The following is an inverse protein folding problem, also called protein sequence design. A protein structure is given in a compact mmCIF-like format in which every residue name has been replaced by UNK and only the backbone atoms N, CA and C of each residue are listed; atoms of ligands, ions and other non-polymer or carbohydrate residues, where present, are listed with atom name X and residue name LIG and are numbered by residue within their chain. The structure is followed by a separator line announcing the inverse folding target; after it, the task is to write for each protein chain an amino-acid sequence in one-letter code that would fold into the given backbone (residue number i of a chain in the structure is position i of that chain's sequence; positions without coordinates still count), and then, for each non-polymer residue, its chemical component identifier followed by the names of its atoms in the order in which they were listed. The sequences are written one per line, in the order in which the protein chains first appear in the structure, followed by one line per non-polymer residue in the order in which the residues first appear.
data_IF_223161883504
#
_entry.id   IF_223161883504
#
_cell.length_a   1.000
_cell.length_b   1.000
_cell.length_c   1.000
_cell.angle_alpha   90.00
_cell.angle_beta   90.00
_cell.angle_gamma   90.00
#
_symmetry.space_group_name_H-M   'P 1'
#
loop_
_entity.id
_entity.type
_entity.pdbx_description
1 polymer ?
#
# COMPACT_ATOMS: atom_id res chain seq x y z
N UNK A 1 27.24 33.16 28.69
CA UNK A 1 25.24 33.83 28.86
C UNK A 1 25.01 33.64 27.55
N UNK A 2 25.64 34.20 26.28
CA UNK A 2 24.77 33.78 25.22
C UNK A 2 24.23 32.26 24.86
N UNK A 3 25.10 31.69 25.26
CA UNK A 3 25.23 29.90 24.72
C UNK A 3 23.71 29.66 25.62
N UNK A 4 23.33 30.27 27.09
CA UNK A 4 22.96 29.77 28.21
C UNK A 4 21.44 29.89 27.17
N UNK A 5 21.43 31.87 26.40
CA UNK A 5 20.23 31.56 26.02
C UNK A 5 19.41 30.92 24.35
N UNK A 6 20.84 30.90 23.50
CA UNK A 6 20.88 30.40 22.48
C UNK A 6 19.78 28.53 22.99
N UNK A 7 20.74 28.23 23.90
CA UNK A 7 20.33 26.66 24.14
C UNK A 7 18.79 26.46 24.86
N UNK A 8 18.59 27.28 26.00
CA UNK A 8 17.26 27.81 26.14
C UNK A 8 16.03 27.74 25.03
N UNK A 9 16.35 28.40 24.29
CA UNK A 9 15.29 29.00 22.92
C UNK A 9 14.91 27.70 22.15
N UNK A 10 16.95 26.70 21.77
CA UNK A 10 16.85 25.72 21.22
C UNK A 10 15.79 24.73 21.94
N UNK A 11 16.08 23.90 22.87
CA UNK A 11 15.61 23.13 23.43
C UNK A 11 14.71 23.02 24.25
N UNK A 12 14.04 24.26 24.72
CA UNK A 12 12.83 24.60 25.28
C UNK A 12 11.55 25.17 24.78
N UNK A 13 12.27 26.30 24.09
CA UNK A 13 10.90 26.96 23.43
C UNK A 13 10.80 26.28 22.17
N UNK A 14 11.70 25.68 21.15
CA UNK A 14 11.09 25.65 19.75
C UNK A 14 10.25 24.53 19.64
N UNK A 15 10.80 22.89 20.90
CA UNK A 15 10.37 22.27 20.32
C UNK A 15 8.91 22.18 21.02
N UNK A 16 8.59 22.90 21.94
CA UNK A 16 7.20 22.76 22.71
C UNK A 16 6.24 23.51 22.32
N UNK A 17 6.35 24.62 21.44
CA UNK A 17 5.35 25.67 21.05
C UNK A 17 5.41 25.53 19.03
N UNK A 18 6.22 25.49 18.83
CA UNK A 18 6.15 25.27 17.30
C UNK A 18 5.49 23.98 16.90
N UNK A 19 6.23 22.63 17.10
CA UNK A 19 4.98 21.50 16.90
C UNK A 19 3.63 21.64 16.98
N UNK A 20 3.15 22.02 17.95
CA UNK A 20 1.82 22.75 18.82
C UNK A 20 0.86 23.87 17.90
N UNK A 21 1.46 24.39 16.87
CA UNK A 21 1.73 25.62 15.72
C UNK A 21 0.92 26.40 16.89
N UNK A 22 1.58 27.08 18.02
CA UNK A 22 1.07 28.24 18.77
C UNK A 22 2.44 29.23 18.88
N UNK A 23 1.91 29.69 17.41
CA UNK A 23 3.62 30.95 16.93
C UNK A 23 3.30 31.96 17.62
N UNK A 24 1.99 32.80 18.06
CA UNK A 24 2.08 33.89 18.84
C UNK A 24 2.82 33.34 20.40
N UNK A 25 1.91 32.98 20.83
CA UNK A 25 2.70 32.30 22.30
C UNK A 25 4.33 32.07 22.54
N UNK A 26 4.53 31.57 21.23
CA UNK A 26 6.44 31.21 21.01
C UNK A 26 6.86 32.68 20.96
N UNK A 27 6.66 33.33 20.08
CA UNK A 27 6.84 34.79 20.02
C UNK A 27 6.85 35.62 21.23
N UNK A 28 5.80 35.86 21.96
CA UNK A 28 5.87 36.41 23.48
C UNK A 28 6.88 35.83 24.13
N UNK A 29 6.43 34.65 24.43
CA UNK A 29 7.48 34.02 25.64
C UNK A 29 8.86 33.94 25.08
N UNK A 30 9.56 33.85 23.60
CA UNK A 30 11.09 34.21 22.95
C UNK A 30 10.87 36.03 23.82
N UNK A 31 10.31 36.89 23.62
CA UNK A 31 10.05 38.37 23.70
C UNK A 31 10.80 38.67 25.66
N UNK A 32 9.66 37.95 26.20
CA UNK A 32 9.71 37.98 27.47
C UNK A 32 10.93 37.65 27.62
N UNK A 33 11.22 36.14 27.78
CA UNK A 33 12.31 35.47 27.94
C UNK A 33 13.86 36.57 27.85
N UNK A 34 13.79 37.28 26.48
CA UNK A 34 15.09 38.03 26.11
C UNK A 34 15.41 39.26 27.23
N UNK A 35 13.95 39.80 27.35
CA UNK A 35 14.13 40.76 28.39
C UNK A 35 14.49 40.53 29.59
N UNK A 36 14.05 39.04 30.37
CA UNK A 36 14.71 38.81 31.80
C UNK A 36 15.79 38.30 31.48
N UNK A 37 16.35 38.10 30.61
CA UNK A 37 17.20 37.61 30.23
C UNK A 37 18.54 38.85 30.33
N UNK A 38 18.24 39.96 29.61
CA UNK A 38 19.06 41.19 29.34
C UNK A 38 18.84 41.88 30.68
N UNK A 39 17.69 41.94 31.72
CA UNK A 39 17.70 42.48 33.23
C UNK A 39 18.85 41.50 34.14
N UNK A 40 18.95 40.02 34.14
CA UNK A 40 19.67 39.11 34.70
C UNK A 40 21.03 39.19 34.59
N UNK A 41 21.58 39.58 32.78
CA UNK A 41 22.68 39.75 32.99
C UNK A 41 23.61 41.07 33.21
N UNK A 42 22.12 42.01 33.31
CA UNK A 42 22.85 43.86 34.03
C UNK A 42 22.73 43.43 35.41
N UNK A 43 22.12 42.85 35.90
CA UNK A 43 22.10 43.01 37.70
C UNK A 43 23.61 42.21 37.33
N UNK A 44 24.09 40.99 37.07
CA UNK A 44 24.76 40.42 37.43
C UNK A 44 26.57 41.46 37.07
N UNK A 45 26.57 41.99 36.35
CA UNK A 45 27.38 42.70 35.69
C UNK A 45 27.65 44.06 36.96
N UNK A 46 26.65 44.57 37.43
CA UNK A 46 26.41 45.82 38.50
C UNK A 46 26.94 45.03 39.62
N UNK A 47 26.44 43.89 39.93
CA UNK A 47 26.74 43.29 41.20
C UNK A 47 28.01 42.50 41.66
N UNK A 48 27.68 41.60 40.52
CA UNK A 48 29.15 40.36 40.87
C UNK A 48 30.46 40.59 40.28
N UNK A 49 30.41 41.53 38.90
CA UNK A 49 31.41 41.94 37.96
C UNK A 49 32.97 42.41 39.03
N UNK A 50 31.82 43.46 39.38
CA UNK A 50 32.98 44.60 39.94
C UNK A 50 33.42 43.99 41.55
N UNK A 51 32.99 43.01 41.99
CA UNK A 51 33.95 42.39 43.35
C UNK A 51 34.86 41.33 42.20
N UNK A 52 34.52 40.37 41.76
CA UNK A 52 35.32 39.91 40.57
C UNK A 52 36.73 40.26 40.33
N UNK A 53 36.22 41.76 39.55
CA UNK A 53 36.83 42.73 39.08
C UNK A 53 38.60 43.11 39.95
N UNK A 54 37.70 43.19 41.32
CA UNK A 54 38.39 43.62 42.46
C UNK A 54 39.54 42.65 42.87
N UNK A 55 38.92 41.61 43.06
CA UNK A 55 40.02 40.18 43.63
C UNK A 55 40.99 40.07 42.96
N UNK A 56 40.95 40.60 41.37
CA UNK A 56 41.85 40.48 40.32
C UNK A 56 42.95 41.48 40.29
N UNK A 57 42.52 42.35 40.99
CA UNK A 57 43.70 43.95 41.21
C UNK A 57 43.48 44.02 39.74
N UNK A 58 41.61 44.14 39.05
CA UNK A 58 41.64 45.18 37.68
C UNK A 58 41.04 46.35 38.05
N UNK A 59 41.16 47.51 37.05
CA UNK A 59 40.14 48.51 37.44
C UNK A 59 38.86 47.91 37.29
N UNK A 60 37.85 48.78 37.48
CA UNK A 60 36.57 48.85 38.30
C UNK A 60 35.76 48.98 36.64
N UNK A 61 34.71 48.69 36.20
CA UNK A 61 33.78 48.43 34.64
C UNK A 61 33.56 50.05 34.44
N UNK A 62 33.97 49.96 33.21
CA UNK A 62 33.29 50.98 32.66
C UNK A 62 31.76 50.90 32.52
N UNK A 63 30.89 51.85 33.06
CA UNK A 63 29.41 51.67 32.38
C UNK A 63 29.25 52.57 31.54
N UNK A 64 28.56 51.92 30.72
CA UNK A 64 28.14 53.36 29.74
C UNK A 64 26.88 54.30 30.06
N UNK A 65 27.21 55.21 29.64
CA UNK A 65 26.57 56.67 30.67
C UNK A 65 24.82 56.68 30.14
N UNK A 66 24.45 55.89 28.81
CA UNK A 66 23.21 55.90 28.83
C UNK A 66 22.59 54.43 28.86
N UNK A 67 21.68 54.50 29.77
CA UNK A 67 21.05 53.11 30.23
C UNK A 67 20.16 52.51 29.26
N UNK A 68 19.56 53.13 27.98
CA UNK A 68 18.46 53.00 27.39
C UNK A 68 19.21 52.70 25.99
N UNK A 69 20.39 53.02 25.57
CA UNK A 69 21.42 52.99 24.15
C UNK A 69 21.87 51.31 24.53
N UNK A 70 22.66 50.85 25.63
CA UNK A 70 22.80 49.53 25.90
C UNK A 70 22.18 48.43 26.41
N UNK A 71 20.74 48.99 26.73
CA UNK A 71 19.81 47.86 26.39
C UNK A 71 19.32 47.35 25.28
N UNK A 72 18.89 48.86 24.51
CA UNK A 72 19.09 48.35 22.94
C UNK A 72 20.13 47.35 22.15
N UNK A 73 21.16 47.72 22.09
CA UNK A 73 22.38 47.02 21.89
C UNK A 73 22.52 45.50 22.44
N UNK A 74 22.17 45.29 23.76
CA UNK A 74 21.86 44.09 23.93
C UNK A 74 21.01 43.33 23.70
N UNK A 75 20.03 43.70 23.59
CA UNK A 75 18.82 43.37 23.19
C UNK A 75 18.27 42.64 21.52
N UNK A 76 19.15 43.97 20.86
CA UNK A 76 19.77 43.22 19.33
C UNK A 76 20.56 42.28 19.48
N UNK A 77 21.86 42.14 20.12
CA UNK A 77 22.53 41.09 19.67
C UNK A 77 22.49 39.80 20.03
N UNK A 78 21.42 39.80 21.15
CA UNK A 78 20.98 38.43 22.00
C UNK A 78 19.90 38.27 20.71
N UNK A 79 19.05 38.94 20.23
CA UNK A 79 18.32 38.29 19.64
C UNK A 79 18.58 37.55 17.81
N UNK A 80 19.46 38.55 17.62
CA UNK A 80 20.43 38.12 16.60
C UNK A 80 21.36 36.70 16.85
N UNK A 81 21.96 36.49 17.54
CA UNK A 81 22.20 35.26 17.93
C UNK A 81 21.72 34.46 18.20
N UNK A 82 20.19 34.48 19.19
CA UNK A 82 19.28 33.60 18.95
C UNK A 82 19.16 33.03 18.00
N UNK A 83 18.41 34.06 17.09
CA UNK A 83 17.54 33.95 15.82
C UNK A 83 18.18 32.99 14.92
N UNK A 84 19.46 33.52 14.20
CA UNK A 84 20.57 33.05 14.14
C UNK A 84 20.50 31.01 14.35
N UNK A 85 20.85 30.73 15.55
CA UNK A 85 20.99 30.15 15.99
C UNK A 85 19.67 29.06 15.51
N UNK A 86 18.91 29.65 15.68
CA UNK A 86 17.07 29.01 15.71
C UNK A 86 17.23 28.50 13.91
N UNK A 87 17.33 29.64 13.32
CA UNK A 87 16.97 29.26 12.04
C UNK A 87 17.84 28.00 11.42
N UNK A 88 19.31 28.12 11.98
CA UNK A 88 20.23 26.91 11.62
C UNK A 88 19.64 25.68 12.00
N UNK A 89 18.96 25.57 13.53
CA UNK A 89 18.10 24.42 13.74
C UNK A 89 16.62 24.18 13.04
N UNK A 90 16.18 24.87 13.23
CA UNK A 90 14.92 25.14 11.94
C UNK A 90 15.04 24.72 10.19
N UNK A 91 16.57 24.90 10.13
CA UNK A 91 17.03 24.54 8.26
C UNK A 91 17.08 22.85 8.75
N UNK A 92 17.93 22.61 9.62
CA UNK A 92 18.47 21.45 9.82
C UNK A 92 17.46 20.56 9.74
N UNK A 93 16.11 20.83 10.54
CA UNK A 93 14.83 20.12 10.84
C UNK A 93 14.25 19.64 9.81
N UNK A 94 14.10 20.49 8.83
CA UNK A 94 13.26 20.93 8.20
C UNK A 94 14.42 19.71 6.43
N UNK A 95 15.18 19.68 6.85
CA UNK A 95 15.81 19.26 5.67
C UNK A 95 16.31 17.92 5.81
N UNK A 96 16.13 17.06 7.48
CA UNK A 96 15.64 15.95 7.91
C UNK A 96 14.21 15.48 7.49
N UNK A 97 13.40 16.18 8.05
CA UNK A 97 12.44 15.94 7.87
C UNK A 97 11.34 15.41 6.34
N UNK A 98 12.22 16.43 5.21
CA UNK A 98 11.99 16.97 3.73
C UNK A 98 12.88 15.08 3.25
N UNK A 99 13.83 14.50 3.31
CA UNK A 99 14.34 13.93 3.24
C UNK A 99 13.46 12.40 3.58
N UNK A 100 13.13 12.02 4.80
CA UNK A 100 12.13 11.40 5.56
C UNK A 100 10.67 11.44 4.30
N UNK A 101 10.17 12.60 4.14
CA UNK A 101 8.82 12.72 3.12
C UNK A 101 9.32 11.94 2.05
N UNK A 102 10.84 12.25 1.12
CA UNK A 102 11.01 11.73 -0.24
C UNK A 102 11.19 10.58 -0.18
N UNK A 103 11.40 9.83 0.94
CA UNK A 103 11.99 7.85 1.24
C UNK A 103 10.51 7.31 1.24
N UNK A 104 9.73 8.61 2.13
CA UNK A 104 8.26 7.48 2.22
C UNK A 104 7.70 7.64 0.70
N UNK A 105 7.31 9.04 0.09
CA UNK A 105 7.29 8.95 -1.25
C UNK A 105 7.88 8.20 -2.72
N UNK A 106 9.18 7.91 -2.18
CA UNK A 106 9.86 6.57 -3.32
C UNK A 106 9.42 5.37 -2.79
N UNK A 107 9.16 4.90 -1.50
CA UNK A 107 8.35 3.38 -1.16
C UNK A 107 6.99 3.61 -1.24
N UNK A 108 6.36 4.63 -1.34
CA UNK A 108 5.12 4.93 -1.89
C UNK A 108 4.87 4.35 -3.73
N UNK A 109 5.72 5.20 -4.29
CA UNK A 109 5.69 5.37 -5.49
C UNK A 109 6.22 3.65 -6.39
N UNK A 110 6.48 3.13 -5.25
CA UNK A 110 7.45 1.57 -5.89
C UNK A 110 6.36 0.90 -5.14
N UNK A 111 5.33 0.99 -4.42
CA UNK A 111 4.22 -0.56 -4.13
C UNK A 111 3.08 0.59 -4.65
N UNK A 112 2.90 1.66 -4.78
CA UNK A 112 1.66 1.66 -5.78
C UNK A 112 1.53 1.24 -7.35
N UNK A 113 2.62 0.92 -8.00
CA UNK A 113 2.34 0.36 -9.07
C UNK A 113 2.12 -1.02 -9.68
N UNK A 114 2.81 -1.75 -7.97
CA UNK A 114 2.53 -3.11 -7.67
C UNK A 114 1.08 -3.60 -7.17
N UNK A 115 0.81 -2.95 -6.61
CA UNK A 115 -0.89 -2.60 -6.04
C UNK A 115 -1.94 -2.24 -7.42
N UNK A 116 -1.63 -1.47 -8.42
CA UNK A 116 -2.41 -1.47 -8.89
C UNK A 116 -2.12 -2.69 -10.96
N UNK A 117 -1.02 -2.93 -10.59
CA UNK A 117 -0.71 -4.49 -11.46
C UNK A 117 -1.46 -5.56 -11.12
N UNK A 118 -1.28 -5.74 -9.32
CA UNK A 118 -2.31 -6.66 -8.68
C UNK A 118 -3.68 -6.31 -8.84
N UNK A 119 -4.25 -5.38 -9.01
CA UNK A 119 -5.67 -5.38 -9.62
C UNK A 119 -5.47 -5.53 -10.50
N UNK A 120 -6.45 -6.88 -10.83
CA UNK A 120 -7.14 -7.30 -11.76
C UNK A 120 -8.07 -7.03 -12.84
N UNK A 121 -7.58 -6.23 -14.11
CA UNK A 121 -8.53 -6.37 -14.83
C UNK A 121 -9.36 -7.63 -15.37
N UNK A 122 -10.59 -7.13 -15.31
CA UNK A 122 -11.28 -8.31 -15.55
C UNK A 122 -11.65 -8.58 -16.80
N UNK A 123 -10.92 -9.03 -17.83
CA UNK A 123 -10.42 -8.95 -18.95
C UNK A 123 -12.12 -10.01 -19.50
N UNK A 124 -12.03 -11.66 -18.53
CA UNK A 124 -13.17 -12.13 -18.88
C UNK A 124 -14.56 -11.24 -19.33
N UNK A 125 -14.71 -10.28 -18.70
CA UNK A 125 -15.91 -9.37 -18.80
C UNK A 125 -16.04 -8.82 -20.22
N UNK A 126 -14.92 -8.12 -20.85
CA UNK A 126 -14.67 -7.78 -22.30
C UNK A 126 -15.07 -9.18 -22.96
N UNK A 127 -14.35 -10.70 -23.22
CA UNK A 127 -14.89 -11.76 -23.55
C UNK A 127 -15.84 -12.15 -23.50
N UNK A 128 -16.79 -11.94 -22.44
CA UNK A 128 -17.93 -12.03 -22.27
C UNK A 128 -19.02 -11.19 -22.75
N UNK A 129 -18.82 -10.16 -23.57
CA UNK A 129 -19.46 -9.05 -23.95
C UNK A 129 -19.18 -9.46 -25.39
N UNK A 130 -17.94 -9.52 -25.87
CA UNK A 130 -17.76 -9.84 -27.52
C UNK A 130 -18.34 -11.26 -27.78
N UNK A 131 -18.57 -12.20 -26.50
CA UNK A 131 -19.19 -13.27 -26.96
C UNK A 131 -20.90 -13.12 -27.00
N UNK A 132 -21.47 -12.09 -26.19
CA UNK A 132 -22.81 -11.99 -26.19
C UNK A 132 -23.07 -11.29 -27.39
N UNK A 133 -22.61 -10.25 -28.29
CA UNK A 133 -22.51 -9.80 -29.53
C UNK A 133 -22.70 -11.45 -30.76
N UNK A 134 -21.96 -11.92 -30.98
CA UNK A 134 -21.47 -13.08 -31.56
C UNK A 134 -23.19 -14.48 -31.36
N UNK A 135 -23.56 -14.48 -30.33
CA UNK A 135 -24.80 -15.10 -29.78
C UNK A 135 -25.91 -14.39 -30.32
N UNK A 136 -25.78 -13.11 -30.23
CA UNK A 136 -27.35 -12.08 -30.33
C UNK A 136 -28.01 -12.40 -31.57
N UNK A 137 -27.07 -12.85 -32.84
CA UNK A 137 -27.17 -13.22 -33.98
C UNK A 137 -27.98 -14.72 -34.07
N UNK A 138 -27.09 -15.75 -33.38
CA UNK A 138 -26.67 -17.17 -33.73
C UNK A 138 -28.02 -17.55 -32.72
N UNK A 139 -27.85 -17.01 -31.15
CA UNK A 139 -28.93 -17.84 -30.56
C UNK A 139 -29.52 -16.65 -29.19
N UNK A 140 -30.27 -16.71 -30.12
CA UNK A 140 -30.95 -15.08 -29.16
C UNK A 140 -31.85 -15.15 -27.96
N UNK A 141 -32.07 -16.62 -27.60
CA UNK A 141 -32.93 -16.74 -26.60
C UNK A 141 -31.96 -17.18 -25.02
N UNK A 142 -30.64 -17.01 -25.73
CA UNK A 142 -29.61 -17.58 -24.35
C UNK A 142 -29.39 -16.07 -23.98
N UNK A 143 -29.16 -14.82 -24.90
CA UNK A 143 -28.85 -13.97 -24.28
C UNK A 143 -29.62 -12.95 -23.13
N UNK A 144 -30.62 -13.07 -22.49
CA UNK A 144 -31.60 -12.59 -20.99
C UNK A 144 -30.49 -13.28 -20.28
N UNK A 145 -30.28 -14.34 -20.45
CA UNK A 145 -29.84 -15.67 -18.89
C UNK A 145 -28.45 -14.84 -19.25
N UNK A 146 -27.39 -14.40 -19.97
CA UNK A 146 -25.92 -14.24 -19.78
C UNK A 146 -26.01 -12.64 -19.40
N UNK A 147 -26.59 -11.82 -20.06
CA UNK A 147 -26.70 -10.64 -19.52
C UNK A 147 -26.74 -10.26 -18.14
N UNK A 148 -27.78 -11.55 -17.58
CA UNK A 148 -27.82 -11.67 -15.72
C UNK A 148 -26.76 -11.74 -15.20
N UNK A 149 -25.78 -13.13 -15.39
CA UNK A 149 -24.68 -13.34 -15.24
C UNK A 149 -23.25 -12.13 -15.67
N UNK A 150 -23.17 -11.84 -16.76
CA UNK A 150 -22.28 -11.16 -16.66
C UNK A 150 -22.88 -9.54 -15.59
N UNK A 151 -23.58 -9.36 -15.24
CA UNK A 151 -24.00 -8.15 -14.51
C UNK A 151 -23.76 -8.81 -13.18
N UNK A 152 -23.73 -10.06 -12.61
CA UNK A 152 -23.83 -10.41 -11.48
C UNK A 152 -22.10 -10.34 -10.95
N UNK A 153 -21.64 -10.47 -12.06
CA UNK A 153 -19.77 -10.74 -12.19
C UNK A 153 -19.55 -9.54 -12.09
N UNK A 154 -19.93 -8.23 -12.82
CA UNK A 154 -20.00 -7.14 -12.97
C UNK A 154 -20.07 -6.41 -11.55
N UNK A 155 -21.00 -6.85 -10.42
CA UNK A 155 -21.19 -5.87 -9.71
C UNK A 155 -20.29 -6.65 -8.41
N UNK A 156 -19.74 -8.20 -8.40
CA UNK A 156 -18.89 -8.32 -7.73
C UNK A 156 -17.79 -7.61 -8.08
N UNK A 157 -16.90 -7.59 -9.16
CA UNK A 157 -15.89 -6.86 -9.73
C UNK A 157 -15.70 -5.20 -8.82
N UNK A 158 -17.15 -4.77 -9.31
CA UNK A 158 -17.30 -3.20 -8.32
C UNK A 158 -17.36 -3.14 -6.86
N UNK A 159 -17.73 -4.17 -6.14
CA UNK A 159 -18.09 -3.60 -4.80
C UNK A 159 -16.73 -4.79 -4.06
N UNK A 160 -16.58 -5.94 -4.82
CA UNK A 160 -15.92 -7.08 -3.58
C UNK A 160 -14.10 -6.60 -4.21
N UNK A 161 -13.78 -6.20 -5.11
CA UNK A 161 -12.40 -6.45 -6.01
C UNK A 161 -11.76 -5.45 -5.03
N UNK A 162 -12.16 -4.24 -3.85
CA UNK A 162 -11.46 -3.58 -2.89
C UNK A 162 -11.42 -3.96 -1.50
N UNK A 163 -12.20 -5.17 -1.52
CA UNK A 163 -11.63 -5.57 -0.32
C UNK A 163 -10.82 -5.95 0.37
N UNK A 164 -10.30 -6.71 1.26
CA UNK A 164 -8.96 -7.00 1.85
C UNK A 164 -9.33 -8.73 1.57
N UNK A 165 -10.54 -9.06 2.03
CA UNK A 165 -11.14 -10.54 2.07
C UNK A 165 -12.16 -10.62 1.96
N UNK A 166 -13.15 -11.96 1.02
CA UNK A 166 -14.37 -12.23 0.80
C UNK A 166 -14.96 -13.63 1.66
N UNK A 167 -16.01 -13.61 1.53
CA UNK A 167 -16.64 -14.92 2.04
C UNK A 167 -15.90 -15.97 0.77
N UNK A 168 -15.59 -17.32 0.99
CA UNK A 168 -14.80 -18.36 -0.03
C UNK A 168 -16.23 -18.50 -0.54
N UNK A 169 -17.71 -18.61 -0.20
CA UNK A 169 -18.71 -18.97 -1.06
C UNK A 169 -18.93 -17.98 -2.26
N UNK A 170 -18.60 -16.85 -1.65
CA UNK A 170 -18.99 -15.59 -2.73
C UNK A 170 -18.13 -15.85 -3.93
N UNK A 171 -16.55 -16.37 -3.62
CA UNK A 171 -15.44 -16.57 -4.91
C UNK A 171 -16.61 -17.91 -4.98
N UNK A 172 -16.98 -18.77 -4.43
CA UNK A 172 -17.48 -20.12 -5.34
C UNK A 172 -18.84 -19.49 -6.03
N UNK A 173 -19.50 -18.79 -5.95
CA UNK A 173 -20.51 -18.66 -6.70
C UNK A 173 -19.99 -17.87 -7.93
N UNK A 174 -19.50 -16.45 -7.37
CA UNK A 174 -18.45 -16.13 -8.41
C UNK A 174 -18.32 -17.11 -9.54
N UNK A 175 -17.23 -18.13 -9.37
CA UNK A 175 -16.79 -19.23 -10.28
C UNK A 175 -18.29 -19.96 -10.66
N UNK A 176 -18.85 -20.51 -10.51
CA UNK A 176 -20.25 -20.95 -10.53
C UNK A 176 -20.78 -19.90 -12.03
N UNK A 177 -21.10 -18.96 -11.54
CA UNK A 177 -21.64 -18.49 -12.80
C UNK A 177 -21.08 -17.76 -13.95
N UNK A 178 -19.51 -17.83 -13.25
CA UNK A 178 -18.82 -17.64 -14.87
C UNK A 178 -18.53 -19.16 -15.69
N UNK A 179 -18.80 -19.98 -15.23
CA UNK A 179 -18.61 -21.62 -15.43
C UNK A 179 -19.78 -21.83 -16.12
N UNK A 180 -20.78 -21.16 -15.54
CA UNK A 180 -22.12 -21.43 -17.00
C UNK A 180 -22.03 -20.59 -18.05
N UNK A 181 -21.60 -18.90 -18.02
CA UNK A 181 -21.10 -18.41 -18.44
C UNK A 181 -20.30 -18.86 -19.87
N UNK A 182 -19.04 -19.22 -19.43
CA UNK A 182 -18.42 -20.29 -20.59
C UNK A 182 -18.93 -21.04 -21.48
N UNK A 183 -20.03 -22.21 -20.40
CA UNK A 183 -20.64 -23.26 -21.03
C UNK A 183 -21.66 -23.10 -22.38
N UNK A 184 -21.96 -21.71 -22.01
CA UNK A 184 -22.81 -21.33 -23.10
C UNK A 184 -22.43 -20.97 -24.18
N UNK A 185 -21.29 -20.34 -24.04
CA UNK A 185 -20.49 -19.32 -25.05
C UNK A 185 -19.53 -20.51 -25.64
N UNK A 186 -18.78 -21.75 -25.73
CA UNK A 186 -18.58 -23.11 -26.23
C UNK A 186 -19.16 -24.01 -26.84
N UNK A 187 -18.22 -24.46 -27.48
CA UNK A 187 -18.69 -25.67 -28.56
C UNK A 187 -19.31 -27.00 -27.24
N UNK A 188 -20.24 -27.48 -28.34
CA UNK A 188 -21.29 -28.75 -27.03
C UNK A 188 -20.03 -29.69 -26.75
N UNK A 189 -18.76 -29.79 -27.15
CA UNK A 189 -17.56 -30.91 -27.09
C UNK A 189 -16.52 -30.53 -25.57
N UNK A 190 -16.91 -29.38 -24.81
CA UNK A 190 -16.35 -29.40 -23.85
C UNK A 190 -17.23 -29.71 -22.48
N UNK A 191 -16.26 -30.78 -21.84
CA UNK A 191 -16.78 -31.44 -20.64
C UNK A 191 -15.80 -30.72 -19.32
N UNK A 192 -16.98 -29.78 -18.47
CA UNK A 192 -16.67 -29.16 -17.24
C UNK A 192 -17.04 -30.30 -15.78
N UNK A 193 -15.92 -30.23 -15.26
CA UNK A 193 -15.94 -31.09 -13.71
C UNK A 193 -16.00 -30.07 -12.55
N UNK A 194 -16.51 -29.72 -12.06
CA UNK A 194 -16.09 -29.21 -10.66
C UNK A 194 -16.58 -30.04 -9.62
N UNK A 195 -15.35 -30.06 -8.26
CA UNK A 195 -15.48 -30.86 -7.23
C UNK A 195 -15.04 -30.13 -6.16
N UNK A 196 -16.12 -30.14 -5.22
CA UNK A 196 -15.77 -29.06 -3.76
C UNK A 196 -15.83 -29.86 -3.02
N UNK A 197 -14.94 -29.87 -1.89
CA UNK A 197 -14.52 -30.77 -0.90
C UNK A 197 -14.19 -30.32 0.01
N UNK A 198 -14.50 -30.56 1.60
CA UNK A 198 -14.74 -29.41 2.85
C UNK A 198 -15.65 -28.74 3.51
N UNK A 199 -15.30 -28.01 4.20
CA UNK A 199 -15.92 -26.95 5.13
C UNK A 199 -15.57 -25.66 4.47
N UNK A 200 -16.72 -25.02 3.79
CA UNK A 200 -16.29 -23.57 2.98
C UNK A 200 -16.76 -22.30 3.88
N UNK A 201 -18.00 -22.76 4.87
CA UNK A 201 -18.73 -21.70 5.66
C UNK A 201 -17.85 -21.42 6.58
N UNK A 202 -17.64 -20.00 6.65
CA UNK A 202 -17.05 -19.15 7.70
C UNK A 202 -15.87 -18.78 7.07
N UNK A 203 -15.13 -19.78 5.76
CA UNK A 203 -13.91 -19.31 5.21
C UNK A 203 -13.70 -17.81 4.79
N UNK A 204 -12.56 -17.21 4.64
CA UNK A 204 -12.58 -15.87 4.13
C UNK A 204 -11.28 -16.45 3.16
N UNK A 205 -11.24 -15.60 1.46
CA UNK A 205 -9.65 -15.56 1.20
C UNK A 205 -10.21 -14.27 0.55
N UNK A 206 -8.68 -13.84 -0.43
CA UNK A 206 -8.31 -12.12 -1.34
C UNK A 206 -9.79 -12.08 -2.25
N UNK A 207 -9.99 -11.41 -2.63
CA UNK A 207 -11.08 -11.58 -3.88
C UNK A 207 -10.27 -11.66 -4.87
N UNK A 208 -10.73 -12.48 -5.92
CA UNK A 208 -10.21 -12.99 -7.10
C UNK A 208 -8.93 -13.71 -7.09
N UNK A 209 -8.93 -14.42 -6.96
CA UNK A 209 -8.02 -15.50 -6.04
C UNK A 209 -8.29 -17.10 -7.69
N UNK A 210 -9.54 -17.44 -7.44
CA UNK A 210 -9.64 -18.70 -7.65
C UNK A 210 -9.91 -17.97 -9.60
N UNK A 211 -10.90 -17.38 -9.40
CA UNK A 211 -11.34 -16.95 -11.28
C UNK A 211 -10.57 -16.91 -12.32
N UNK A 212 -9.52 -16.29 -11.88
CA UNK A 212 -8.26 -16.06 -13.12
C UNK A 212 -7.83 -17.19 -13.30
N UNK A 213 -7.54 -18.29 -12.21
CA UNK A 213 -6.58 -19.57 -12.76
C UNK A 213 -7.17 -20.61 -13.48
N UNK A 214 -8.86 -20.27 -13.11
CA UNK A 214 -10.36 -20.86 -14.26
C UNK A 214 -9.80 -20.82 -15.37
N UNK A 215 -10.27 -18.98 -15.96
CA UNK A 215 -10.48 -18.55 -16.68
C UNK A 215 -9.25 -18.47 -17.36
N UNK A 216 -7.80 -18.54 -16.95
CA UNK A 216 -6.73 -19.29 -17.85
C UNK A 216 -7.03 -20.47 -18.36
N UNK A 217 -7.70 -21.58 -18.19
CA UNK A 217 -8.11 -22.62 -18.65
C UNK A 217 -8.96 -22.49 -19.40
N UNK A 218 -9.58 -22.02 -19.11
CA UNK A 218 -11.23 -21.67 -20.42
C UNK A 218 -10.05 -21.31 -21.38
N UNK A 219 -9.88 -19.96 -21.28
CA UNK A 219 -9.15 -19.59 -22.39
C UNK A 219 -7.83 -19.82 -23.15
N UNK A 220 -6.89 -20.86 -22.89
CA UNK A 220 -6.47 -21.88 -23.69
C UNK A 220 -7.35 -23.15 -24.16
N UNK A 221 -7.77 -22.80 -23.56
CA UNK A 221 -8.82 -24.49 -24.30
C UNK A 221 -10.08 -23.56 -25.49
N UNK A 222 -9.88 -22.41 -25.42
CA UNK A 222 -10.54 -21.74 -26.69
C UNK A 222 -10.38 -21.74 -27.87
N UNK A 223 -8.61 -21.60 -27.68
CA UNK A 223 -7.64 -21.54 -28.95
C UNK A 223 -7.37 -22.82 -29.64
N UNK A 224 -7.87 -23.78 -28.64
CA UNK A 224 -7.40 -24.99 -29.41
C UNK A 224 -8.49 -25.58 -29.72
N UNK A 225 -8.10 -26.52 -30.86
CA UNK A 225 -9.03 -27.30 -31.75
C UNK A 225 -8.77 -28.95 -31.70
N UNK A 226 -9.50 -29.32 -30.29
CA UNK A 226 -9.48 -30.43 -29.98
C UNK A 226 -10.73 -30.95 -30.18
N UNK A 227 -10.90 -32.66 -30.54
CA UNK A 227 -12.14 -33.35 -30.38
C UNK A 227 -13.08 -33.37 -29.33
N UNK A 228 -12.18 -33.62 -28.22
CA UNK A 228 -12.53 -33.70 -26.82
C UNK A 228 -11.83 -32.51 -25.71
N UNK A 229 -12.30 -31.99 -25.37
CA UNK A 229 -12.06 -30.54 -24.63
C UNK A 229 -12.68 -30.90 -22.92
N UNK A 230 -11.63 -31.07 -22.10
CA UNK A 230 -12.18 -31.20 -20.58
C UNK A 230 -11.47 -29.87 -19.99
N UNK A 231 -11.92 -29.43 -18.84
CA UNK A 231 -11.38 -28.82 -17.41
C UNK A 231 -11.44 -29.46 -16.25
N UNK A 232 -11.14 -29.65 -15.25
CA UNK A 232 -11.60 -30.51 -14.40
C UNK A 232 -10.90 -29.16 -12.77
N UNK A 233 -11.85 -28.81 -12.15
CA UNK A 233 -11.83 -28.21 -11.21
C UNK A 233 -11.95 -28.77 -9.69
N UNK A 234 -10.73 -29.11 -9.13
CA UNK A 234 -11.02 -29.69 -7.98
C UNK A 234 -10.43 -28.38 -6.94
N UNK A 235 -11.38 -28.47 -5.94
CA UNK A 235 -11.50 -27.71 -4.73
C UNK A 235 -11.37 -28.03 -3.09
N UNK A 236 -10.13 -28.31 -2.42
CA UNK A 236 -10.50 -28.60 -1.04
C UNK A 236 -10.24 -27.40 0.12
N UNK A 237 -11.02 -27.98 1.25
CA UNK A 237 -11.06 -26.92 2.25
C UNK A 237 -10.79 -27.80 3.64
N UNK A 238 -9.76 -27.93 4.17
CA UNK A 238 -9.54 -28.21 5.31
C UNK A 238 -8.94 -27.52 6.47
N UNK A 239 -9.20 -27.13 7.49
CA UNK A 239 -8.52 -26.82 8.64
C UNK A 239 -8.34 -25.42 8.19
N UNK A 240 -8.38 -24.94 7.69
CA UNK A 240 -7.98 -23.33 7.15
C UNK A 240 -7.35 -23.76 5.83
N UNK A 241 -6.75 -24.97 5.54
CA UNK A 241 -6.13 -24.91 3.93
C UNK A 241 -6.80 -24.86 2.87
N UNK A 242 -6.75 -23.87 1.84
CA UNK A 242 -7.37 -24.02 0.87
C UNK A 242 -6.28 -24.70 -0.19
N UNK A 243 -7.15 -25.57 -1.38
CA UNK A 243 -6.21 -26.15 -2.08
C UNK A 243 -7.59 -25.99 -3.33
N UNK A 244 -6.48 -25.50 -4.43
CA UNK A 244 -7.22 -25.25 -5.43
C UNK A 244 -6.30 -26.38 -6.97
N UNK A 245 -7.46 -27.05 -7.49
CA UNK A 245 -6.24 -28.10 -8.50
C UNK A 245 -7.14 -27.66 -9.84
N UNK A 246 -6.64 -27.32 -10.69
CA UNK A 246 -7.43 -26.71 -12.27
C UNK A 246 -6.55 -27.18 -13.83
N UNK A 247 -7.03 -28.31 -14.23
CA UNK A 247 -6.40 -29.27 -14.80
C UNK A 247 -7.16 -29.01 -16.16
N UNK A 248 -6.77 -29.06 -17.69
CA UNK A 248 -7.52 -29.28 -18.84
C UNK A 248 -6.58 -29.80 -19.52
N UNK A 249 -6.94 -29.83 -20.96
CA UNK A 249 -6.83 -30.93 -22.11
C UNK A 249 -5.57 -30.25 -22.62
N UNK A 250 -4.89 -30.67 -23.11
CA UNK A 250 -3.51 -30.20 -24.14
C UNK A 250 -3.23 -30.94 -25.23
N UNK A 251 -3.28 -30.87 -26.17
CA UNK A 251 -2.55 -31.34 -27.45
C UNK A 251 -1.09 -32.31 -26.93
N UNK A 252 -1.14 -33.12 -27.99
CA UNK A 252 -0.24 -34.22 -27.60
C UNK A 252 1.67 -33.27 -28.21
N UNK A 253 1.40 -32.81 -29.47
CA UNK A 253 2.47 -32.12 -30.15
C UNK A 253 3.01 -30.50 -29.60
N UNK A 254 2.40 -30.07 -29.02
CA UNK A 254 2.36 -28.52 -28.59
C UNK A 254 3.49 -28.17 -27.67
N UNK A 255 5.16 -27.96 -28.14
CA UNK A 255 5.75 -27.58 -27.15
C UNK A 255 5.47 -25.70 -27.48
N UNK A 256 4.98 -25.09 -27.86
CA UNK A 256 4.33 -23.45 -28.32
C UNK A 256 3.46 -22.72 -27.26
N UNK A 257 2.89 -23.77 -26.32
CA UNK A 257 1.63 -23.14 -25.79
C UNK A 257 2.30 -22.18 -24.32
N UNK A 258 3.31 -22.49 -24.19
CA UNK A 258 3.93 -22.09 -22.87
C UNK A 258 3.41 -20.24 -22.89
N UNK A 259 3.72 -19.59 -23.91
CA UNK A 259 3.59 -17.95 -23.93
C UNK A 259 2.48 -17.46 -23.42
N UNK A 260 1.25 -18.03 -24.18
CA UNK A 260 0.21 -17.08 -23.87
C UNK A 260 -0.50 -17.10 -22.06
N UNK A 261 0.08 -18.01 -21.01
CA UNK A 261 -0.46 -18.42 -19.99
C UNK A 261 0.38 -17.81 -19.06
N UNK A 262 1.59 -17.53 -19.28
CA UNK A 262 2.71 -16.85 -18.44
C UNK A 262 2.30 -15.41 -17.43
N UNK A 263 1.97 -14.36 -18.34
CA UNK A 263 2.10 -13.20 -18.00
C UNK A 263 0.72 -13.08 -16.64
N UNK A 264 -0.73 -13.82 -16.70
CA UNK A 264 -1.70 -13.69 -15.81
C UNK A 264 -0.80 -14.45 -14.96
N UNK A 265 -0.47 -15.88 -15.22
CA UNK A 265 -0.03 -16.55 -14.24
C UNK A 265 1.15 -15.45 -13.12
N UNK A 266 1.89 -14.87 -13.72
CA UNK A 266 3.26 -14.59 -13.02
C UNK A 266 2.21 -13.18 -12.64
N UNK A 267 1.27 -12.30 -12.64
CA UNK A 267 0.32 -11.79 -12.09
C UNK A 267 -0.35 -11.99 -10.56
N UNK A 268 -0.80 -13.16 -10.77
CA UNK A 268 -1.61 -13.89 -9.69
C UNK A 268 -0.43 -14.19 -8.86
N UNK A 269 0.93 -14.73 -9.22
CA UNK A 269 1.89 -15.50 -8.40
C UNK A 269 2.16 -14.29 -7.60
N UNK A 270 2.24 -12.46 -7.98
CA UNK A 270 2.98 -11.72 -7.41
C UNK A 270 2.39 -10.98 -6.70
N UNK A 271 0.71 -11.17 -7.06
CA UNK A 271 -0.75 -11.67 -5.99
C UNK A 271 -0.70 -11.47 -5.09
N UNK A 272 -0.71 -12.81 -4.93
CA UNK A 272 -0.67 -14.15 -3.50
C UNK A 272 0.59 -13.86 -2.90
N UNK A 273 2.09 -13.60 -3.58
CA UNK A 273 2.71 -13.15 -2.74
C UNK A 273 2.71 -11.87 -1.99
N UNK A 274 2.41 -10.80 -2.51
CA UNK A 274 1.74 -9.83 -1.65
C UNK A 274 0.69 -9.73 -0.41
N UNK A 275 -0.28 -10.96 -0.93
CA UNK A 275 -1.28 -11.23 0.02
C UNK A 275 -1.17 -12.24 0.79
N UNK A 276 -0.36 -13.27 0.54
CA UNK A 276 -0.53 -14.12 0.98
C UNK A 276 0.96 -14.82 1.46
N UNK A 277 2.10 -14.17 1.56
CA UNK A 277 3.19 -13.86 1.89
C UNK A 277 3.69 -15.31 3.05
N UNK A 278 5.03 -16.36 2.33
CA UNK A 278 4.86 -17.19 2.75
C UNK A 278 4.07 -18.49 3.17
N UNK A 279 2.71 -18.32 2.64
CA UNK A 279 1.40 -18.89 3.13
C UNK A 279 0.71 -19.55 2.19
N UNK A 280 1.69 -19.53 0.98
CA UNK A 280 0.80 -20.19 -0.78
C UNK A 280 2.32 -20.91 -1.44
N UNK A 281 1.50 -21.51 -1.98
CA UNK A 281 2.23 -22.42 -2.88
C UNK A 281 1.50 -22.57 -4.24
N UNK A 282 2.23 -22.15 -5.21
CA UNK A 282 1.56 -22.24 -6.62
C UNK A 282 2.56 -22.97 -7.60
N UNK A 283 2.31 -23.85 -8.09
CA UNK A 283 2.70 -25.04 -9.32
C UNK A 283 2.01 -24.93 -10.55
N UNK A 284 2.85 -24.65 -11.46
CA UNK A 284 2.14 -25.14 -12.81
C UNK A 284 3.05 -26.85 -13.41
N UNK A 285 2.10 -27.60 -13.30
CA UNK A 285 2.84 -29.16 -14.00
C UNK A 285 1.97 -29.43 -15.13
N UNK A 286 3.15 -30.30 -16.53
CA UNK A 286 2.34 -30.02 -17.56
C UNK A 286 3.08 -31.53 -17.42
N UNK A 287 2.10 -32.27 -18.10
CA UNK A 287 2.16 -33.45 -18.42
C UNK A 287 1.99 -33.88 -20.19
N UNK A 288 1.76 -34.81 -20.32
CA UNK A 288 1.84 -35.17 -21.91
C UNK A 288 0.65 -35.03 -22.41
N UNK A 289 -0.91 -34.80 -21.75
CA UNK A 289 -2.29 -34.88 -21.78
C UNK A 289 -2.91 -33.42 -21.40
N UNK A 290 -2.35 -33.23 -20.18
CA UNK A 290 -2.64 -32.03 -19.60
C UNK A 290 -1.56 -30.67 -19.17
N UNK A 291 -2.42 -29.65 -18.85
CA UNK A 291 -2.01 -28.69 -18.00
C UNK A 291 -2.77 -28.70 -16.66
N UNK A 292 -1.82 -28.49 -15.71
CA UNK A 292 -2.52 -28.19 -14.32
C UNK A 292 -1.99 -27.46 -13.62
N UNK A 293 -2.63 -26.43 -13.02
CA UNK A 293 -2.32 -25.54 -11.99
C UNK A 293 -2.70 -25.77 -10.53
N UNK A 294 -1.97 -25.95 -9.58
CA UNK A 294 -2.03 -26.41 -8.24
C UNK A 294 -1.57 -25.14 -7.28
N UNK A 295 -2.45 -24.61 -6.86
CA UNK A 295 -2.65 -23.56 -5.61
C UNK A 295 -2.58 -23.91 -4.38
N UNK A 296 -2.15 -24.02 -3.04
CA UNK A 296 -2.77 -24.05 -1.65
C UNK A 296 -2.24 -22.23 -1.23
N UNK A 297 -3.22 -22.45 -0.20
CA UNK A 297 -2.92 -21.27 0.60
C UNK A 297 -3.48 -21.86 1.87
N UNK A 298 -2.98 -20.94 3.09
CA UNK A 298 -3.16 -20.63 4.58
C UNK A 298 -4.01 -20.10 4.63
N UNK A 299 -5.41 -19.67 4.67
CA UNK A 299 -6.28 -19.11 5.15
C UNK A 299 -6.42 -18.25 6.68
N UNK A 300 -5.56 -18.87 7.27
CA UNK A 300 -5.44 -18.51 8.39
C UNK A 300 -3.86 -17.75 8.78
N UNK A 301 -3.54 -17.40 7.79
CA UNK A 301 -2.23 -16.50 7.80
C UNK A 301 -2.46 -15.19 6.71
N UNK A 302 -3.67 -14.90 6.61
CA UNK A 302 -4.16 -13.69 5.40
C UNK A 302 -3.84 -12.43 6.16
N UNK A 303 -3.10 -11.83 5.09
CA UNK A 303 -2.73 -9.88 6.25
C UNK A 303 -4.33 -9.85 6.68
N UNK A 304 -4.42 -9.21 7.52
CA UNK A 304 -5.16 -8.56 8.13
C UNK A 304 -4.89 -6.78 7.39
#
# INVERSE_FOLDING_TARGET
MDIVFCYSIIYFLLPRYLYRGHYIKMILLWLSFSVLFILAFRAYNHEVVPYIRLAFGLPPPVFAKSVSWSFLNLFYQINMEGGLAAAIKLGKMWFVKQQELDLIKKEKQKIEPQLQEGKMQPVFLLDALDRLEQLSVTKPSVIPGMVKKIKSLLLYVIYENNMASVRLEKELTLLEEYIELEKTGMAENLRVIVKIIGHTAGERIAPFIILPLVENGFRQLSRLELPDKFIDIGIRVESGNFHLKVGWSKPIDSSTLVNGGSLSLQNIGKRLQLLYPESHELKVVITTDQFIIDLKVNLNRAIN
#
